data_IF_477901885261
#
_entry.id   IF_477901885261
#
_cell.length_a   1.000
_cell.length_b   1.000
_cell.length_c   1.000
_cell.angle_alpha   90.00
_cell.angle_beta   90.00
_cell.angle_gamma   90.00
#
_symmetry.space_group_name_H-M   'P 1'
#
loop_
_entity.id
_entity.type
_entity.pdbx_description
1 polymer ?
#
# COMPACT_ATOMS: atom_id res chain seq x y z
N UNK A 1 -16.56 -8.10 33.93
CA UNK A 1 -16.30 -8.35 32.22
C UNK A 1 -17.21 -8.38 31.41
N UNK A 2 -18.54 -8.02 31.48
CA UNK A 2 -19.60 -8.26 30.54
C UNK A 2 -20.14 -6.64 29.64
N UNK A 3 -19.89 -6.06 30.48
CA UNK A 3 -20.62 -4.40 30.43
C UNK A 3 -19.69 -3.31 29.70
N UNK A 4 -18.07 -3.30 29.57
CA UNK A 4 -17.69 -2.83 28.65
C UNK A 4 -16.85 -3.69 27.41
N UNK A 5 -17.71 -4.78 26.75
CA UNK A 5 -17.48 -5.70 25.72
C UNK A 5 -18.72 -4.96 25.43
N UNK A 6 -19.90 -4.76 25.83
CA UNK A 6 -21.11 -4.47 25.48
C UNK A 6 -21.23 -2.73 24.86
N UNK A 7 -20.53 -1.53 25.78
CA UNK A 7 -19.91 -0.72 25.69
C UNK A 7 -19.06 -0.44 24.55
N UNK A 8 -18.28 -1.15 23.79
CA UNK A 8 -17.46 -1.11 22.75
C UNK A 8 -18.13 -1.64 21.43
N UNK A 9 -19.13 -2.98 21.63
CA UNK A 9 -20.23 -3.24 20.69
C UNK A 9 -21.31 -2.54 19.92
N UNK A 10 -21.52 -1.81 21.21
CA UNK A 10 -22.68 -0.50 21.11
C UNK A 10 -22.15 0.94 20.59
N UNK A 11 -20.91 1.18 20.43
CA UNK A 11 -20.01 2.23 19.87
C UNK A 11 -20.11 2.33 18.66
N UNK A 12 -20.14 1.06 17.50
CA UNK A 12 -19.83 0.96 16.37
C UNK A 12 -17.66 0.65 16.40
N UNK A 13 -17.37 0.20 15.04
CA UNK A 13 -15.70 0.79 14.99
C UNK A 13 -16.15 2.40 14.26
N UNK A 14 -14.81 2.98 15.11
CA UNK A 14 -14.91 4.77 14.76
C UNK A 14 -13.64 4.86 14.02
N UNK A 15 -13.33 5.77 13.04
CA UNK A 15 -12.16 6.01 12.23
C UNK A 15 -12.25 7.26 13.30
N UNK A 16 -10.52 7.84 13.70
CA UNK A 16 -9.81 8.99 13.85
C UNK A 16 -9.77 9.50 12.58
N UNK A 17 -10.18 11.11 12.43
CA UNK A 17 -9.82 11.86 11.62
C UNK A 17 -8.81 13.44 12.15
N UNK A 18 -8.23 13.37 11.52
CA UNK A 18 -7.36 14.65 11.58
C UNK A 18 -7.59 15.86 10.85
N UNK A 19 -7.77 16.58 10.93
CA UNK A 19 -7.68 17.67 10.42
C UNK A 19 -6.85 18.91 10.65
N UNK A 20 -5.64 19.31 9.64
CA UNK A 20 -4.74 20.26 9.99
C UNK A 20 -5.10 21.34 9.23
N UNK A 21 -5.17 23.00 9.59
CA UNK A 21 -5.66 23.77 9.12
C UNK A 21 -4.39 25.22 9.27
N UNK A 22 -4.39 25.35 8.19
CA UNK A 22 -2.88 26.48 8.43
C UNK A 22 -3.44 27.96 8.29
N UNK A 23 -2.71 28.89 8.91
CA UNK A 23 -2.93 30.46 8.85
C UNK A 23 -1.68 30.58 8.16
N UNK A 24 -1.55 30.96 6.77
CA UNK A 24 -0.02 31.39 6.39
C UNK A 24 -0.25 33.11 6.29
N UNK A 25 -1.09 33.90 6.33
CA UNK A 25 -0.84 35.74 6.71
C UNK A 25 -0.21 35.94 8.19
N UNK A 26 0.14 37.10 7.61
CA UNK A 26 0.88 37.91 8.70
C UNK A 26 -0.23 38.08 9.80
N UNK A 27 -1.36 37.87 9.91
CA UNK A 27 -2.15 37.72 10.78
C UNK A 27 -3.08 37.12 11.67
N UNK A 28 -3.59 37.29 12.82
CA UNK A 28 -4.61 36.27 13.25
C UNK A 28 -5.84 36.35 12.51
N UNK A 29 -6.51 34.84 11.76
CA UNK A 29 -7.47 35.20 11.07
C UNK A 29 -8.58 34.07 12.25
N UNK A 30 -9.88 34.48 11.44
CA UNK A 30 -10.92 33.58 12.44
C UNK A 30 -11.89 33.13 11.37
N UNK A 31 -12.13 31.65 10.82
CA UNK A 31 -12.55 31.10 9.76
C UNK A 31 -13.54 30.55 10.26
N UNK A 32 -14.88 30.11 9.91
CA UNK A 32 -15.94 29.06 10.23
C UNK A 32 -15.61 27.39 9.12
N UNK A 33 -15.25 27.09 10.27
CA UNK A 33 -15.07 25.27 9.64
C UNK A 33 -16.78 24.80 9.93
N UNK A 34 -16.70 23.75 8.72
CA UNK A 34 -18.19 22.77 8.76
C UNK A 34 -17.26 21.70 8.12
N UNK A 35 -17.81 20.73 9.17
CA UNK A 35 -17.26 19.20 8.96
C UNK A 35 -18.52 18.19 8.55
N UNK A 36 -19.20 17.56 7.52
CA UNK A 36 -20.34 16.87 7.11
C UNK A 36 -19.74 15.41 6.91
N UNK A 37 -20.67 14.47 7.47
CA UNK A 37 -21.04 12.94 7.24
C UNK A 37 -22.02 13.25 6.42
N UNK A 38 -22.14 13.29 5.10
CA UNK A 38 -23.52 13.15 3.80
C UNK A 38 -23.89 14.05 4.38
N UNK A 39 -25.29 14.09 5.00
CA UNK A 39 -26.24 15.26 5.00
C UNK A 39 -26.11 15.59 6.86
N UNK A 40 -25.11 15.30 6.88
CA UNK A 40 -24.88 15.48 8.74
C UNK A 40 -23.60 15.97 9.40
N UNK A 41 -24.20 17.30 10.05
CA UNK A 41 -22.94 18.07 10.32
C UNK A 41 -22.21 17.31 11.60
N UNK A 42 -20.81 17.42 11.51
CA UNK A 42 -20.03 15.78 12.19
C UNK A 42 -19.54 17.84 13.43
N UNK A 43 -19.19 18.69 12.67
CA UNK A 43 -18.83 19.57 13.45
C UNK A 43 -19.13 20.86 12.61
N UNK A 44 -19.27 22.28 13.71
CA UNK A 44 -19.45 23.40 13.57
C UNK A 44 -19.34 24.51 14.24
N UNK A 45 -17.96 24.69 13.83
CA UNK A 45 -17.40 26.38 14.98
C UNK A 45 -16.46 27.13 14.36
N UNK A 46 -16.45 28.28 14.97
CA UNK A 46 -15.22 28.92 14.37
C UNK A 46 -14.25 28.70 15.40
N UNK A 47 -13.15 28.76 14.44
CA UNK A 47 -11.60 28.23 14.84
C UNK A 47 -10.40 29.92 14.59
N UNK A 48 -9.78 30.10 15.36
CA UNK A 48 -8.95 31.04 15.20
C UNK A 48 -7.31 30.58 15.45
N UNK A 49 -6.50 31.05 14.12
CA UNK A 49 -5.74 30.78 14.16
C UNK A 49 -4.72 31.63 13.45
N UNK A 50 -3.48 31.97 14.73
CA UNK A 50 -2.35 32.57 14.79
C UNK A 50 -1.84 32.76 13.81
N UNK A 51 -0.88 34.15 13.21
CA UNK A 51 -0.46 34.57 12.22
C UNK A 51 0.97 33.23 11.73
N UNK A 52 1.28 32.89 11.18
CA UNK A 52 1.72 31.84 10.53
C UNK A 52 1.63 30.12 11.34
N UNK A 53 0.87 30.03 11.91
CA UNK A 53 0.41 29.01 12.74
C UNK A 53 -0.42 27.62 12.05
N UNK A 54 0.08 26.96 12.80
CA UNK A 54 -1.36 25.35 12.43
C UNK A 54 -2.03 25.01 13.73
N UNK A 55 -3.18 24.80 13.60
CA UNK A 55 -4.46 23.99 13.89
C UNK A 55 -4.60 22.70 13.56
N UNK A 56 -4.41 21.67 14.77
CA UNK A 56 -4.83 20.64 14.09
C UNK A 56 -6.19 20.26 15.26
N UNK A 57 -7.00 19.29 14.54
CA UNK A 57 -8.08 18.84 15.13
C UNK A 57 -8.59 17.22 14.64
N UNK A 58 -8.74 16.87 15.93
CA UNK A 58 -8.89 15.67 16.17
C UNK A 58 -10.84 15.01 16.40
N UNK A 59 -11.37 14.50 15.97
CA UNK A 59 -12.63 14.07 15.60
C UNK A 59 -12.67 12.81 15.06
N UNK A 60 -13.70 12.02 16.30
CA UNK A 60 -14.00 10.86 15.66
C UNK A 60 -15.05 10.61 14.98
N UNK A 61 -15.17 9.85 13.65
CA UNK A 61 -16.16 9.40 12.72
C UNK A 61 -17.26 7.79 13.12
N UNK A 62 -18.18 7.47 12.73
CA UNK A 62 -18.57 6.36 12.47
C UNK A 62 -17.48 5.57 11.72
N UNK A 63 -16.77 4.29 11.15
CA UNK A 63 -16.48 4.07 10.10
C UNK A 63 -17.50 3.79 8.85
N UNK A 64 -18.65 3.68 9.27
CA UNK A 64 -19.97 3.39 8.24
C UNK A 64 -20.22 5.04 7.49
N UNK A 65 -19.58 6.09 8.14
CA UNK A 65 -20.22 7.02 7.49
C UNK A 65 -19.52 7.20 5.81
N UNK A 66 -20.55 8.36 5.16
CA UNK A 66 -20.45 8.84 4.09
C UNK A 66 -18.81 9.19 3.71
N UNK A 67 -19.46 9.57 2.72
CA UNK A 67 -18.04 10.53 2.21
C UNK A 67 -18.19 12.24 3.51
N UNK A 68 -16.79 12.12 3.79
CA UNK A 68 -16.64 13.86 4.62
C UNK A 68 -16.03 14.60 3.88
N UNK A 69 -16.95 15.93 3.99
CA UNK A 69 -16.86 17.18 3.32
C UNK A 69 -16.71 18.40 4.54
N UNK A 70 -15.33 18.70 4.27
CA UNK A 70 -14.66 19.84 5.23
C UNK A 70 -15.13 20.69 4.59
N UNK A 71 -15.55 22.21 4.78
CA UNK A 71 -15.03 23.47 4.17
C UNK A 71 -14.62 24.67 5.61
N UNK A 72 -13.86 25.19 5.22
CA UNK A 72 -13.30 26.66 5.81
C UNK A 72 -13.79 27.86 4.99
N UNK A 73 -14.29 28.63 5.42
CA UNK A 73 -15.01 30.30 4.70
C UNK A 73 -14.06 30.45 4.14
N UNK A 74 -14.40 31.45 3.04
CA UNK A 74 -13.95 32.08 2.05
C UNK A 74 -12.58 32.95 2.42
N UNK A 75 -11.10 32.85 1.94
CA UNK A 75 -10.27 33.14 1.79
C UNK A 75 -9.38 33.86 0.62
N UNK A 76 -8.63 33.79 0.16
CA UNK A 76 -7.79 34.13 -0.73
C UNK A 76 -7.44 33.17 -1.79
N UNK A 77 -7.66 31.99 -1.51
CA UNK A 77 -7.47 30.86 -2.40
C UNK A 77 -8.47 29.58 -2.16
N UNK A 78 -9.80 29.26 -3.08
CA UNK A 78 -11.04 28.97 -2.76
C UNK A 78 -10.91 27.09 -2.88
N UNK A 79 -9.44 26.90 -3.54
CA UNK A 79 -9.29 25.38 -4.02
C UNK A 79 -9.18 24.65 -2.99
N UNK A 80 -8.18 25.16 -2.35
CA UNK A 80 -8.26 24.49 -0.60
C UNK A 80 -8.61 24.45 0.65
N UNK A 81 -9.89 25.76 0.51
CA UNK A 81 -10.86 25.52 1.60
C UNK A 81 -11.70 24.61 1.90
N UNK A 82 -11.72 23.38 0.61
CA UNK A 82 -12.38 22.28 0.29
C UNK A 82 -11.78 21.06 0.31
N UNK A 83 -12.45 19.73 1.51
CA UNK A 83 -11.98 18.78 1.20
C UNK A 83 -12.84 17.80 1.25
N UNK A 84 -12.56 17.02 0.74
CA UNK A 84 -13.73 15.56 0.30
C UNK A 84 -12.49 14.26 0.46
N UNK A 85 -13.12 13.43 1.95
CA UNK A 85 -12.48 12.27 2.19
C UNK A 85 -13.89 11.49 1.94
N UNK A 86 -13.19 10.23 1.15
CA UNK A 86 -13.87 8.68 1.46
C UNK A 86 -13.40 7.83 2.12
N UNK A 87 -14.25 7.08 2.89
CA UNK A 87 -14.20 5.86 3.74
C UNK A 87 -12.27 5.26 3.22
N UNK A 88 -11.52 5.21 4.49
CA UNK A 88 -10.70 3.98 3.82
C UNK A 88 -10.21 2.89 3.53
N UNK A 89 -9.66 2.48 2.41
CA UNK A 89 -10.05 1.02 1.60
C UNK A 89 -9.81 0.22 2.45
N UNK A 90 -10.49 -0.29 2.82
CA UNK A 90 -10.10 -1.49 4.35
C UNK A 90 -10.13 -3.21 3.52
N UNK A 91 -9.16 -3.49 2.50
CA UNK A 91 -9.35 -5.14 2.12
C UNK A 91 -8.87 -6.10 3.21
N UNK A 92 -9.40 -7.34 3.15
CA UNK A 92 -9.37 -7.97 4.36
C UNK A 92 -9.32 -9.54 2.84
N UNK A 93 -8.60 -10.33 3.37
CA UNK A 93 -8.14 -11.64 2.84
C UNK A 93 -9.39 -12.80 2.82
N UNK A 94 -9.76 -13.36 1.84
CA UNK A 94 -10.40 -15.02 2.24
C UNK A 94 -9.57 -15.66 2.55
N UNK A 95 -9.81 -15.85 3.50
CA UNK A 95 -8.57 -17.33 3.98
C UNK A 95 -9.49 -18.46 4.39
N UNK A 96 -9.25 -19.84 3.71
CA UNK A 96 -9.41 -20.55 4.03
C UNK A 96 -8.36 -21.77 4.63
N UNK A 97 -8.64 -22.54 5.67
CA UNK A 97 -7.98 -23.25 6.53
C UNK A 97 -7.95 -25.08 6.35
N UNK A 98 -7.36 -25.35 5.81
CA UNK A 98 -7.96 -27.04 5.32
C UNK A 98 -6.34 -27.53 5.75
N UNK A 99 -6.71 -27.78 7.03
CA UNK A 99 -4.97 -28.39 7.66
C UNK A 99 -6.01 -29.63 8.59
N UNK A 100 -5.45 -30.76 8.23
CA UNK A 100 -6.36 -32.01 8.80
C UNK A 100 -6.06 -32.49 10.31
N UNK A 101 -4.63 -31.28 11.17
CA UNK A 101 -4.90 -31.68 12.59
C UNK A 101 -5.98 -30.13 13.00
N UNK A 102 -6.77 -30.65 14.17
CA UNK A 102 -6.90 -29.94 14.85
C UNK A 102 -6.24 -28.78 15.39
N UNK A 103 -5.20 -29.40 16.27
CA UNK A 103 -4.65 -27.80 17.09
C UNK A 103 -3.61 -27.08 16.22
N UNK A 104 -3.19 -27.48 14.80
CA UNK A 104 -2.71 -26.84 14.04
C UNK A 104 -4.02 -25.52 13.50
N UNK A 105 -5.12 -26.26 12.91
CA UNK A 105 -6.16 -25.56 12.44
C UNK A 105 -6.50 -24.08 13.59
N UNK A 106 -6.78 -25.12 15.06
CA UNK A 106 -6.99 -23.86 16.06
C UNK A 106 -6.31 -22.88 15.68
N UNK A 107 -4.60 -23.01 15.85
CA UNK A 107 -3.05 -21.87 16.30
C UNK A 107 -3.47 -21.28 14.89
N UNK A 108 -3.36 -21.81 13.43
CA UNK A 108 -3.64 -20.81 12.75
C UNK A 108 -4.85 -20.30 12.50
N UNK A 109 -6.21 -20.25 12.83
CA UNK A 109 -7.22 -19.42 12.74
C UNK A 109 -7.03 -18.32 13.94
N UNK A 110 -6.57 -18.74 15.19
CA UNK A 110 -6.59 -17.94 15.96
C UNK A 110 -5.25 -16.61 15.56
N UNK A 111 -4.16 -16.79 15.16
CA UNK A 111 -3.26 -16.08 15.06
C UNK A 111 -3.28 -15.36 13.55
N UNK A 112 -4.55 -15.66 12.72
CA UNK A 112 -5.41 -15.32 11.53
C UNK A 112 -6.08 -13.94 11.89
N UNK A 113 -7.19 -14.31 12.77
CA UNK A 113 -7.89 -13.29 13.27
C UNK A 113 -7.01 -12.18 14.11
N UNK A 114 -6.01 -12.56 15.14
CA UNK A 114 -5.49 -11.89 15.45
C UNK A 114 -4.87 -10.70 15.05
N UNK A 115 -4.73 -11.09 13.43
CA UNK A 115 -4.27 -9.92 12.43
C UNK A 115 -5.31 -8.60 12.18
N UNK A 116 -6.29 -9.24 12.41
CA UNK A 116 -7.32 -8.03 11.74
C UNK A 116 -8.12 -8.10 10.34
N UNK A 117 -6.70 -8.69 9.19
CA UNK A 117 -6.58 -8.52 7.94
C UNK A 117 -7.72 -10.11 7.42
N UNK A 118 -8.03 -10.68 8.10
CA UNK A 118 -9.03 -11.79 7.64
C UNK A 118 -10.46 -11.44 7.23
N UNK A 119 -10.89 -11.68 6.22
CA UNK A 119 -12.36 -11.35 5.63
C UNK A 119 -13.54 -12.84 6.24
N UNK A 120 -14.34 -12.20 6.34
CA UNK A 120 -15.22 -13.56 6.49
C UNK A 120 -15.71 -14.51 5.66
N UNK A 121 -14.92 -15.56 5.65
CA UNK A 121 -15.62 -16.33 4.98
C UNK A 121 -16.70 -16.71 3.89
N UNK A 122 -15.89 -16.51 2.34
CA UNK A 122 -16.49 -16.76 1.45
C UNK A 122 -16.34 -17.37 0.14
N UNK A 123 -16.52 -18.28 -0.69
CA UNK A 123 -16.29 -18.65 -1.54
C UNK A 123 -15.73 -17.67 -2.79
N UNK A 124 -15.01 -17.80 -3.98
CA UNK A 124 -13.67 -18.52 -3.94
C UNK A 124 -12.65 -18.10 -2.50
N UNK A 125 -11.39 -18.66 -2.13
CA UNK A 125 -10.51 -18.43 -1.56
C UNK A 125 -9.78 -17.39 -2.56
N UNK A 126 -8.77 -16.54 -1.29
CA UNK A 126 -8.19 -15.88 -2.02
C UNK A 126 -6.38 -16.46 -1.38
N UNK A 127 -6.77 -17.11 -0.26
CA UNK A 127 -5.40 -18.04 -0.08
C UNK A 127 -5.72 -19.25 0.68
N UNK A 128 -5.35 -19.93 0.63
CA UNK A 128 -5.62 -21.10 1.06
C UNK A 128 -4.63 -21.92 1.99
N UNK A 129 -4.36 -22.49 3.27
CA UNK A 129 -3.83 -22.80 4.31
C UNK A 129 -4.04 -24.58 4.30
N UNK A 130 -2.32 -25.00 3.79
CA UNK A 130 -2.69 -26.22 3.36
C UNK A 130 -1.56 -27.19 3.61
N UNK A 131 -1.86 -28.95 3.99
CA UNK A 131 -0.12 -29.44 4.40
C UNK A 131 0.19 -29.95 3.08
N UNK A 132 -0.61 -30.25 2.28
CA UNK A 132 -0.56 -31.05 0.97
C UNK A 132 -0.13 -30.07 -0.30
N UNK A 133 0.87 -30.15 -1.16
CA UNK A 133 0.89 -28.96 -2.42
C UNK A 133 -0.82 -29.41 -3.31
N UNK A 134 -0.97 -28.43 -3.91
CA UNK A 134 -1.87 -28.78 -4.65
C UNK A 134 -1.95 -27.59 -6.34
N UNK A 135 -2.25 -28.71 -7.12
CA UNK A 135 -2.24 -27.84 -8.34
C UNK A 135 -2.53 -26.66 -8.58
N UNK A 136 -2.04 -25.77 -9.11
CA UNK A 136 -2.07 -24.20 -9.33
C UNK A 136 -3.29 -23.43 -9.92
N UNK A 137 -4.32 -23.33 -8.80
CA UNK A 137 -5.36 -21.99 -9.65
C UNK A 137 -5.18 -20.92 -9.50
N UNK A 138 -5.21 -20.12 -10.74
CA UNK A 138 -5.25 -18.50 -11.37
C UNK A 138 -5.45 -18.18 -10.25
N UNK A 139 -4.55 -17.01 -9.42
CA UNK A 139 -5.33 -16.18 -8.28
C UNK A 139 -5.29 -16.43 -7.08
N UNK A 140 -5.11 -18.01 -6.74
CA UNK A 140 -5.31 -18.33 -5.20
C UNK A 140 -3.81 -18.80 -4.54
N UNK A 141 -3.72 -17.65 -3.35
CA UNK A 141 -2.24 -17.84 -2.76
C UNK A 141 -2.36 -19.49 -2.45
N UNK A 142 -1.46 -20.07 -1.95
CA UNK A 142 -1.40 -21.37 -1.60
C UNK A 142 -0.10 -21.31 -0.07
N UNK A 143 -0.24 -21.65 1.01
CA UNK A 143 0.52 -21.36 2.37
C UNK A 143 0.50 -22.98 2.81
N UNK A 144 1.50 -23.74 2.10
CA UNK A 144 1.69 -25.19 2.55
C UNK A 144 2.42 -24.69 3.68
N UNK A 145 1.98 -25.72 5.36
CA UNK A 145 2.32 -25.53 6.16
C UNK A 145 2.78 -27.55 6.99
N UNK A 146 4.48 -27.67 6.69
CA UNK A 146 5.07 -28.93 6.68
C UNK A 146 4.96 -28.80 8.01
N UNK A 147 4.93 -29.80 9.21
CA UNK A 147 4.84 -30.03 10.45
C UNK A 147 5.38 -31.28 10.36
N UNK A 148 5.25 -32.68 9.55
CA UNK A 148 5.15 -33.72 10.04
C UNK A 148 6.90 -34.22 8.97
N UNK A 149 6.89 -35.31 10.10
CA UNK A 149 8.35 -36.23 9.43
C UNK A 149 9.55 -36.16 10.50
N UNK A 150 11.11 -35.99 10.15
CA UNK A 150 12.12 -36.06 10.73
C UNK A 150 12.53 -33.98 11.46
N UNK A 151 11.94 -34.15 12.02
CA UNK A 151 11.82 -32.53 12.56
C UNK A 151 13.41 -32.12 13.41
N UNK A 152 13.74 -31.08 13.25
CA UNK A 152 14.96 -30.71 14.24
C UNK A 152 14.63 -29.58 14.71
N UNK A 153 15.06 -28.93 15.85
CA UNK A 153 15.07 -27.79 16.56
C UNK A 153 16.31 -26.69 16.06
N UNK A 154 16.02 -25.50 15.99
CA UNK A 154 16.88 -24.65 15.80
C UNK A 154 17.13 -23.41 16.15
N UNK A 155 18.01 -23.36 17.20
CA UNK A 155 17.75 -22.57 18.39
C UNK A 155 18.80 -20.81 17.31
N UNK A 156 18.99 -21.01 16.00
CA UNK A 156 20.15 -20.12 15.47
C UNK A 156 21.30 -20.46 15.29
N UNK A 157 22.77 -19.69 14.92
CA UNK A 157 21.84 -18.49 13.95
C UNK A 157 20.64 -18.53 12.98
N UNK A 158 19.88 -17.92 12.64
CA UNK A 158 18.33 -17.94 11.55
C UNK A 158 19.36 -17.06 10.41
N UNK A 159 19.28 -17.27 9.11
CA UNK A 159 19.21 -15.88 8.05
C UNK A 159 18.31 -15.63 7.48
N UNK A 160 17.88 -14.36 7.69
CA UNK A 160 16.49 -13.87 7.42
C UNK A 160 16.70 -12.99 6.00
N UNK A 161 15.95 -13.43 4.76
CA UNK A 161 16.31 -11.87 3.75
C UNK A 161 15.26 -10.68 4.16
N UNK A 162 15.61 -9.43 4.78
CA UNK A 162 14.85 -8.20 5.23
C UNK A 162 14.30 -7.77 4.11
N UNK A 163 15.00 -8.30 3.06
CA UNK A 163 14.08 -7.48 1.59
C UNK A 163 13.19 -8.00 1.51
N UNK A 164 12.73 -9.14 2.04
CA UNK A 164 11.46 -9.76 1.35
C UNK A 164 10.48 -9.55 2.03
N UNK A 165 9.29 -9.05 2.08
CA UNK A 165 7.81 -9.07 2.31
C UNK A 165 7.82 -9.51 3.67
N UNK A 166 7.51 -10.75 3.54
CA UNK A 166 7.40 -11.77 4.65
C UNK A 166 8.42 -11.74 5.58
N UNK A 167 9.32 -11.07 6.23
CA UNK A 167 10.81 -10.24 6.70
C UNK A 167 10.40 -9.73 7.73
N UNK A 168 9.26 -8.78 7.17
CA UNK A 168 8.97 -7.14 7.69
C UNK A 168 9.31 -7.51 9.10
N UNK A 169 9.52 -6.93 10.09
CA UNK A 169 9.53 -6.56 11.84
C UNK A 169 9.32 -8.19 12.00
N UNK A 170 10.50 -8.95 11.40
CA UNK A 170 10.59 -9.76 12.11
C UNK A 170 12.22 -10.38 12.23
N UNK A 171 12.33 -10.77 13.78
CA UNK A 171 13.48 -10.79 14.49
C UNK A 171 14.19 -12.43 15.05
N UNK A 172 13.20 -13.37 15.10
CA UNK A 172 13.70 -14.09 15.33
C UNK A 172 14.50 -15.03 16.33
N UNK A 173 15.39 -13.97 16.90
CA UNK A 173 15.99 -13.87 17.97
C UNK A 173 15.59 -14.71 19.25
N UNK A 174 16.27 -15.56 19.75
CA UNK A 174 15.78 -16.41 21.43
C UNK A 174 14.70 -17.47 21.19
N UNK A 175 14.33 -17.31 19.52
CA UNK A 175 13.23 -18.33 19.18
C UNK A 175 13.71 -19.90 18.99
N UNK A 176 13.02 -20.57 19.23
CA UNK A 176 13.42 -21.90 18.95
C UNK A 176 12.47 -22.18 17.86
N UNK A 177 13.07 -22.84 16.68
CA UNK A 177 12.30 -22.52 15.47
C UNK A 177 12.49 -24.65 15.42
N UNK A 178 11.25 -24.88 15.64
CA UNK A 178 11.54 -26.60 14.51
C UNK A 178 11.01 -26.93 13.28
N UNK A 179 11.37 -27.89 12.49
CA UNK A 179 11.18 -27.98 10.94
C UNK A 179 11.57 -29.34 10.57
N UNK A 180 11.35 -29.77 9.59
CA UNK A 180 11.58 -31.14 8.73
C UNK A 180 12.85 -30.37 8.23
N UNK A 181 13.70 -31.77 8.26
CA UNK A 181 14.77 -31.57 7.40
C UNK A 181 15.00 -31.16 6.05
N UNK A 182 14.35 -30.53 4.87
CA UNK A 182 14.12 -30.09 3.67
C UNK A 182 15.31 -29.60 2.86
N UNK A 183 14.91 -29.86 1.90
CA UNK A 183 15.96 -29.03 0.61
C UNK A 183 14.89 -28.17 -0.09
N UNK A 184 15.53 -26.83 -0.71
CA UNK A 184 14.70 -26.08 -1.72
C UNK A 184 14.27 -26.78 -2.66
N UNK A 185 13.07 -26.57 -2.85
CA UNK A 185 12.30 -27.41 -4.12
C UNK A 185 12.86 -25.88 -5.11
N UNK A 186 13.10 -26.58 -6.59
CA UNK A 186 13.76 -25.45 -7.43
C UNK A 186 12.49 -24.59 -7.92
N UNK A 187 13.08 -23.75 -8.03
CA UNK A 187 11.79 -22.41 -8.17
C UNK A 187 11.56 -21.64 -6.56
N UNK A 188 11.90 -21.94 -5.83
CA UNK A 188 11.89 -21.74 -4.39
C UNK A 188 13.00 -20.69 -4.05
N UNK A 189 12.49 -19.63 -3.09
CA UNK A 189 13.06 -18.60 -3.06
C UNK A 189 13.49 -18.56 -1.38
N UNK A 190 14.01 -18.59 -0.50
CA UNK A 190 14.26 -19.15 0.77
C UNK A 190 14.26 -17.64 1.49
N UNK A 191 13.41 -17.99 2.73
CA UNK A 191 13.27 -16.29 3.18
C UNK A 191 13.90 -16.27 4.60
N UNK A 192 13.53 -17.45 5.04
CA UNK A 192 14.34 -17.50 6.60
C UNK A 192 15.05 -18.91 6.14
N UNK A 193 15.98 -19.19 6.79
CA UNK A 193 17.36 -20.15 6.93
C UNK A 193 17.82 -20.45 8.21
N UNK A 194 17.40 -21.54 8.71
CA UNK A 194 18.11 -22.78 9.59
C UNK A 194 19.32 -23.20 8.97
N UNK A 195 20.82 -22.33 8.50
CA UNK A 195 21.92 -23.34 7.92
C UNK A 195 21.50 -23.27 6.64
N UNK A 196 21.07 -24.69 6.06
CA UNK A 196 20.44 -25.00 4.91
C UNK A 196 19.29 -25.53 4.65
N UNK A 197 18.32 -25.53 5.83
CA UNK A 197 17.71 -25.46 5.81
C UNK A 197 16.29 -24.42 5.78
N UNK A 198 15.65 -24.38 4.59
CA UNK A 198 14.33 -23.50 4.36
C UNK A 198 13.20 -24.04 5.28
N UNK A 199 13.20 -22.57 5.97
CA UNK A 199 12.00 -22.89 7.60
C UNK A 199 10.94 -21.93 6.79
N UNK A 200 10.81 -20.24 5.98
CA UNK A 200 9.80 -20.57 4.97
C UNK A 200 10.57 -19.99 3.60
N UNK A 201 9.92 -20.28 2.58
CA UNK A 201 9.99 -20.13 1.32
C UNK A 201 8.86 -19.41 0.62
N UNK A 202 9.22 -19.25 -0.52
CA UNK A 202 8.03 -18.38 -1.61
C UNK A 202 8.39 -18.69 -3.07
N UNK A 203 7.55 -18.95 -3.84
CA UNK A 203 7.63 -18.67 -5.11
C UNK A 203 6.45 -18.41 -5.63
N UNK A 204 7.01 -17.77 -7.17
CA UNK A 204 5.64 -17.72 -7.98
C UNK A 204 5.93 -18.44 -9.17
N UNK A 205 4.12 -18.84 -9.47
CA UNK A 205 3.91 -20.00 -10.32
C UNK A 205 3.86 -19.12 -11.84
N UNK A 206 3.75 -19.66 -12.74
CA UNK A 206 3.52 -19.08 -14.33
C UNK A 206 2.42 -18.43 -14.35
N UNK A 207 1.37 -18.71 -14.07
CA UNK A 207 0.35 -17.96 -13.47
C UNK A 207 0.20 -16.46 -12.81
N UNK A 208 1.05 -16.31 -11.93
CA UNK A 208 1.14 -15.24 -11.21
C UNK A 208 0.93 -15.72 -9.67
N UNK A 209 0.40 -16.62 -9.58
CA UNK A 209 0.14 -17.03 -8.03
C UNK A 209 1.08 -17.04 -7.33
N UNK A 210 0.96 -17.11 -6.00
CA UNK A 210 2.28 -17.45 -4.91
C UNK A 210 1.79 -18.71 -4.21
N UNK A 211 3.12 -19.25 -3.79
CA UNK A 211 3.19 -20.63 -3.06
C UNK A 211 4.23 -20.35 -2.04
N UNK A 212 3.59 -20.45 -0.48
CA UNK A 212 4.72 -20.20 0.15
C UNK A 212 4.46 -21.36 1.03
N UNK A 213 5.90 -22.14 1.89
CA UNK A 213 6.28 -23.14 2.61
C UNK A 213 6.53 -22.44 3.76
N UNK A 214 5.72 -22.95 4.79
CA UNK A 214 6.41 -22.56 5.87
C UNK A 214 6.76 -24.06 6.52
N UNK A 215 7.70 -24.25 6.96
CA UNK A 215 8.41 -25.71 7.50
C UNK A 215 8.24 -25.03 9.28
N UNK A 216 7.19 -25.62 10.00
CA UNK A 216 7.54 -25.13 11.17
C UNK A 216 6.47 -26.48 11.79
N UNK A 217 7.36 -26.77 12.84
CA UNK A 217 6.54 -27.51 14.27
C UNK A 217 6.01 -27.02 15.33
N UNK A 218 4.85 -26.95 15.86
CA UNK A 218 5.01 -25.92 17.04
C UNK A 218 5.41 -27.13 18.33
N UNK A 219 4.65 -28.13 17.99
CA UNK A 219 5.34 -28.74 19.43
C UNK A 219 6.65 -29.15 20.04
N UNK A 220 7.23 -28.63 19.23
CA UNK A 220 8.68 -28.70 19.12
C UNK A 220 9.39 -27.24 18.88
N UNK A 221 8.35 -26.10 18.48
CA UNK A 221 8.85 -24.59 18.71
C UNK A 221 8.48 -23.86 20.24
N UNK A 222 9.05 -22.53 19.90
CA UNK A 222 8.78 -21.45 20.51
C UNK A 222 8.37 -20.27 19.66
N UNK A 223 8.65 -20.36 18.53
CA UNK A 223 8.37 -18.89 17.82
C UNK A 223 6.79 -18.67 18.15
N UNK A 224 5.89 -19.36 18.13
CA UNK A 224 4.63 -19.53 18.07
C UNK A 224 4.11 -18.53 19.68
N UNK A 225 4.96 -18.48 20.65
CA UNK A 225 4.40 -17.89 21.62
C UNK A 225 5.39 -16.68 21.92
N UNK A 226 6.04 -16.15 20.47
CA UNK A 226 6.78 -15.03 20.35
C UNK A 226 5.81 -13.56 19.37
N UNK A 227 6.16 -12.33 19.52
CA UNK A 227 5.55 -11.44 18.34
C UNK A 227 5.74 -11.54 17.22
N UNK A 228 6.59 -12.37 16.95
CA UNK A 228 7.47 -12.81 15.26
C UNK A 228 5.90 -13.58 14.44
N UNK A 229 5.50 -14.23 15.23
CA UNK A 229 4.35 -15.48 14.80
C UNK A 229 3.21 -14.27 14.11
N UNK A 230 2.72 -13.98 15.26
CA UNK A 230 1.26 -12.94 14.43
C UNK A 230 1.82 -11.97 13.68
N UNK A 231 2.96 -11.62 13.58
CA UNK A 231 4.10 -10.96 12.53
C UNK A 231 3.91 -11.24 11.03
N UNK A 232 4.47 -12.76 11.31
CA UNK A 232 4.50 -13.64 9.83
C UNK A 232 3.23 -13.65 9.09
N UNK A 233 2.12 -13.94 10.00
CA UNK A 233 0.69 -14.49 9.17
C UNK A 233 0.24 -12.85 8.86
N UNK A 234 0.83 -11.90 9.73
CA UNK A 234 0.14 -10.37 9.39
C UNK A 234 1.13 -9.43 8.20
N UNK A 235 2.19 -10.37 7.83
CA UNK A 235 2.93 -10.07 6.35
C UNK A 235 2.31 -10.68 5.34
N UNK A 236 1.98 -12.24 5.58
CA UNK A 236 1.24 -13.04 4.36
C UNK A 236 0.24 -12.01 4.05
N UNK A 237 -0.76 -12.01 4.88
CA UNK A 237 -1.85 -11.15 4.61
C UNK A 237 -1.70 -9.89 4.06
N UNK A 238 -1.06 -8.90 4.59
CA UNK A 238 -0.61 -7.64 4.23
C UNK A 238 0.04 -7.67 2.86
N UNK A 239 0.78 -8.59 2.15
CA UNK A 239 1.59 -9.10 1.17
C UNK A 239 0.40 -9.59 -0.05
N UNK A 240 -0.35 -10.21 0.40
CA UNK A 240 -1.68 -10.72 -0.01
C UNK A 240 -2.80 -9.51 -0.56
N UNK A 241 -2.98 -8.61 0.22
CA UNK A 241 -3.47 -7.18 -0.11
C UNK A 241 -2.99 -6.15 -1.04
N UNK A 242 -1.77 -6.29 -1.08
CA UNK A 242 -1.20 -5.28 -1.85
C UNK A 242 -0.89 -5.99 -3.50
N UNK A 243 -0.71 -6.92 -3.26
CA UNK A 243 -1.55 -7.94 -4.82
C UNK A 243 -2.94 -8.05 -5.08
N UNK A 244 -4.15 -7.52 -4.29
CA UNK A 244 -5.12 -7.75 -4.69
C UNK A 244 -5.62 -6.64 -5.42
N UNK A 245 -6.44 -6.61 -6.45
CA UNK A 245 -7.04 -5.77 -7.41
C UNK A 245 -7.65 -4.35 -6.80
N UNK A 246 -8.08 -3.44 -7.13
CA UNK A 246 -8.63 -2.27 -6.90
C UNK A 246 -7.45 -1.37 -6.90
N UNK A 247 -8.04 0.20 -6.08
CA UNK A 247 -7.54 1.07 -5.50
C UNK A 247 -6.54 0.78 -4.42
N UNK A 248 -5.74 1.59 -4.27
CA UNK A 248 -4.51 1.18 -2.70
C UNK A 248 -5.03 1.87 -2.23
N UNK A 249 -5.37 3.27 -2.25
CA UNK A 249 -5.61 4.21 -1.09
C UNK A 249 -6.99 5.06 -1.81
N UNK A 250 -7.59 5.82 -1.11
CA UNK A 250 -9.48 5.84 -1.54
C UNK A 250 -9.13 7.82 -1.67
N UNK A 251 -7.96 8.34 -0.47
CA UNK A 251 -7.89 9.76 -0.56
C UNK A 251 -6.55 10.03 -1.34
N UNK A 252 -5.89 10.64 -2.30
CA UNK A 252 -5.36 11.40 -2.39
C UNK A 252 -4.62 13.09 -2.53
N UNK A 253 -3.48 13.31 -2.90
CA UNK A 253 -3.45 14.96 -3.07
C UNK A 253 -3.02 15.15 -4.58
N UNK A 254 -3.81 16.97 -5.06
CA UNK A 254 -3.39 16.54 -6.57
C UNK A 254 -2.25 16.39 -6.90
N UNK A 255 -2.15 16.17 -7.89
CA UNK A 255 -0.51 15.72 -8.56
C UNK A 255 0.14 14.36 -8.14
N UNK A 256 -0.40 14.08 -7.22
CA UNK A 256 0.03 12.70 -6.82
C UNK A 256 -0.33 11.32 -7.23
N UNK A 257 0.41 10.67 -7.92
CA UNK A 257 0.33 9.28 -8.73
C UNK A 257 -0.83 8.56 -7.75
N UNK A 258 -1.79 8.50 -8.33
CA UNK A 258 -2.67 7.22 -7.35
C UNK A 258 -2.43 6.04 -8.87
N UNK A 259 -2.52 4.88 -7.92
CA UNK A 259 -1.69 3.36 -8.48
C UNK A 259 -3.22 2.42 -8.06
N UNK A 260 -3.44 2.24 -9.52
CA UNK A 260 -4.93 0.88 -9.49
C UNK A 260 -4.51 -0.03 -10.32
N UNK A 261 -4.65 -1.91 -9.10
CA UNK A 261 -3.92 -2.77 -9.74
C UNK A 261 -5.26 -3.39 -10.65
N UNK A 262 -5.02 -3.93 -11.71
CA UNK A 262 -6.11 -4.65 -12.62
C UNK A 262 -6.05 -5.61 -12.82
N UNK A 263 -7.40 -6.12 -12.61
CA UNK A 263 -7.37 -7.96 -12.87
C UNK A 263 -7.58 -8.42 -14.80
N UNK A 264 -6.84 -7.47 -15.56
CA UNK A 264 -7.22 -7.67 -17.26
C UNK A 264 -8.45 -7.13 -17.80
N UNK A 265 -9.42 -6.55 -16.47
CA UNK A 265 -10.40 -6.26 -17.23
C UNK A 265 -10.46 -5.03 -18.04
N UNK A 266 -11.11 -4.19 -18.88
CA UNK A 266 -11.26 -2.51 -19.15
C UNK A 266 -11.16 -2.25 -18.25
N UNK A 267 -10.64 -0.75 -17.82
CA UNK A 267 -10.94 0.38 -16.59
C UNK A 267 -11.52 1.65 -17.41
N UNK A 268 -12.50 1.92 -16.97
CA UNK A 268 -12.83 3.28 -17.35
C UNK A 268 -13.22 3.87 -15.88
N UNK A 269 -12.61 5.74 -16.10
CA UNK A 269 -12.33 6.27 -15.45
C UNK A 269 -12.84 7.79 -15.54
N UNK A 270 -14.25 8.00 -14.68
CA UNK A 270 -14.80 8.78 -14.73
C UNK A 270 -14.30 10.18 -13.67
N UNK A 271 -13.83 11.19 -14.44
CA UNK A 271 -13.33 12.55 -13.84
C UNK A 271 -14.44 13.14 -12.99
N UNK A 272 -14.44 14.52 -11.93
CA UNK A 272 -15.11 14.74 -11.10
C UNK A 272 -15.70 15.98 -12.13
N UNK A 273 -15.65 16.54 -13.08
CA UNK A 273 -16.07 17.22 -14.09
C UNK A 273 -17.05 16.41 -15.17
N UNK A 274 -16.98 15.06 -14.84
CA UNK A 274 -17.64 14.01 -15.95
C UNK A 274 -17.34 13.59 -17.01
N UNK A 275 -15.86 14.03 -17.24
CA UNK A 275 -15.07 13.00 -18.66
C UNK A 275 -14.68 11.60 -18.45
N UNK A 276 -14.59 11.37 -19.01
CA UNK A 276 -13.82 9.84 -19.48
C UNK A 276 -13.09 9.30 -20.21
N UNK A 277 -12.46 8.72 -19.43
CA UNK A 277 -11.29 8.02 -20.09
C UNK A 277 -11.03 6.59 -19.78
N UNK A 278 -10.99 5.54 -20.90
CA UNK A 278 -10.98 3.82 -20.84
C UNK A 278 -9.86 3.65 -21.44
N UNK A 279 -9.17 2.89 -20.73
CA UNK A 279 -7.99 1.86 -20.88
C UNK A 279 -8.52 0.10 -21.26
N UNK A 280 -7.70 0.01 -21.92
CA UNK A 280 -8.13 -1.23 -22.26
C UNK A 280 -7.82 -2.32 -21.38
N UNK A 281 -7.76 -3.83 -21.24
CA UNK A 281 -7.66 -4.82 -20.85
C UNK A 281 -5.75 -4.53 -20.56
N UNK A 282 -5.50 -4.45 -19.24
CA UNK A 282 -3.97 -3.91 -18.74
C UNK A 282 -4.25 -5.34 -17.70
N UNK A 283 -2.80 -6.04 -17.74
CA UNK A 283 -2.93 -6.58 -16.05
C UNK A 283 -1.69 -5.46 -15.57
N UNK A 284 -1.78 -5.99 -14.30
CA UNK A 284 -0.84 -4.88 -13.59
C UNK A 284 -1.21 -3.70 -12.72
N UNK A 285 -0.25 -2.81 -12.87
CA UNK A 285 -0.34 -1.08 -12.35
C UNK A 285 -0.97 -0.84 -13.38
N UNK A 286 -1.80 0.43 -12.85
CA UNK A 286 -2.29 1.24 -13.52
C UNK A 286 -1.90 3.08 -12.77
N UNK A 287 -0.99 3.48 -13.36
CA UNK A 287 -1.18 5.01 -13.21
C UNK A 287 -1.96 5.87 -13.31
N UNK A 288 -2.71 6.56 -12.81
CA UNK A 288 -3.86 7.17 -12.93
C UNK A 288 -3.85 8.73 -12.85
N UNK A 289 -3.76 9.72 -14.09
CA UNK A 289 -3.10 10.77 -13.78
C UNK A 289 -4.70 11.56 -13.29
N UNK A 290 -4.46 13.02 -12.25
CA UNK A 290 -5.50 13.12 -11.21
C UNK A 290 -5.44 14.78 -11.54
N UNK A 291 -5.88 15.55 -13.02
CA UNK A 291 -5.43 17.07 -13.20
C UNK A 291 -7.12 17.44 -12.35
N UNK A 292 -7.35 16.68 -11.79
CA UNK A 292 -8.74 18.13 -11.20
C UNK A 292 -8.63 17.35 -8.96
N UNK A 293 -8.91 18.40 -8.66
CA UNK A 293 -9.79 17.76 -7.00
C UNK A 293 -11.40 17.38 -7.50
N UNK A 294 -11.64 16.62 -6.52
CA UNK A 294 -12.84 15.57 -6.32
C UNK A 294 -13.17 14.34 -6.02
N UNK A 295 -14.19 14.33 -6.38
CA UNK A 295 -14.46 12.32 -6.48
C UNK A 295 -14.02 11.99 -7.87
N UNK A 296 -13.68 11.08 -8.02
CA UNK A 296 -13.18 9.99 -9.10
C UNK A 296 -14.26 8.94 -8.96
N UNK A 297 -14.11 8.36 -10.25
CA UNK A 297 -15.02 6.76 -9.93
C UNK A 297 -14.10 5.67 -11.43
N UNK A 298 -13.87 5.06 -10.30
CA UNK A 298 -13.15 3.82 -11.59
C UNK A 298 -14.20 2.79 -11.60
N UNK A 299 -14.26 2.50 -12.66
CA UNK A 299 -14.88 1.04 -12.91
C UNK A 299 -13.96 -0.15 -13.66
N UNK A 300 -13.93 -1.34 -13.00
CA UNK A 300 -13.68 -2.61 -13.42
C UNK A 300 -14.24 -3.52 -13.72
N UNK A 301 -14.75 -4.15 -14.69
CA UNK A 301 -15.96 -4.91 -14.75
C UNK A 301 -16.99 -4.56 -14.29
N UNK A 302 -17.94 -5.15 -13.49
CA UNK A 302 -18.82 -4.78 -12.61
C UNK A 302 -18.36 -4.34 -11.27
N UNK A 303 -17.30 -4.01 -10.53
CA UNK A 303 -16.54 -3.10 -9.97
C UNK A 303 -16.65 -1.52 -9.98
N UNK A 304 -17.16 -0.93 -9.27
CA UNK A 304 -17.00 0.75 -8.88
C UNK A 304 -16.31 1.05 -7.56
N UNK A 305 -15.23 1.47 -8.02
CA UNK A 305 -14.60 2.29 -6.79
C UNK A 305 -14.83 3.83 -6.67
N UNK A 306 -14.05 4.46 -5.67
CA UNK A 306 -14.19 5.52 -6.23
C UNK A 306 -12.90 6.44 -4.94
N UNK A 307 -12.17 7.56 -5.38
CA UNK A 307 -11.15 7.96 -4.61
C UNK A 307 -11.43 9.34 -4.46
N UNK A 308 -10.88 9.62 -3.79
CA UNK A 308 -10.92 11.64 -3.68
C UNK A 308 -9.62 12.19 -3.77
N UNK A 309 -9.83 13.26 -4.65
CA UNK A 309 -8.19 14.09 -4.71
C UNK A 309 -8.34 15.88 -4.50
N UNK A 310 -7.95 16.10 -3.59
CA UNK A 310 -7.61 17.35 -2.91
C UNK A 310 -6.20 18.22 -3.01
N UNK A 311 -6.53 19.27 -2.81
CA UNK A 311 -5.32 20.40 -2.90
C UNK A 311 -5.16 20.51 -1.29
N UNK A 312 -4.11 19.85 -1.31
CA UNK A 312 -3.42 19.42 0.32
C UNK A 312 -1.62 20.02 -0.30
N UNK A 313 -1.75 20.65 -0.91
CA UNK A 313 -0.28 21.28 -0.65
C UNK A 313 -0.01 22.73 0.10
N UNK A 314 0.71 22.48 1.16
CA UNK A 314 1.04 23.82 1.82
C UNK A 314 1.98 24.71 1.46
N UNK A 315 2.81 24.12 0.43
CA UNK A 315 4.01 25.18 -0.31
C UNK A 315 2.86 25.74 -1.54
N UNK A 316 2.10 25.33 -1.88
CA UNK A 316 1.21 26.01 -2.72
C UNK A 316 0.15 27.05 -2.18
N UNK A 317 -0.19 26.56 -0.72
CA UNK A 317 -1.12 27.16 -0.11
C UNK A 317 -1.04 28.58 0.10
N UNK A 318 0.63 28.49 0.48
CA UNK A 318 1.71 29.76 0.92
C UNK A 318 1.34 30.71 -0.38
N UNK A 319 0.47 31.57 -0.56
CA UNK A 319 1.00 32.85 -1.04
C UNK A 319 1.86 33.80 -0.58
N UNK A 320 2.46 34.08 0.39
CA UNK A 320 2.98 34.45 1.41
C UNK A 320 4.32 34.90 0.02
N UNK A 321 5.07 34.60 -1.03
CA UNK A 321 5.98 34.59 -1.69
C UNK A 321 5.28 35.47 -3.25
N UNK A 322 3.84 35.63 -3.33
CA UNK A 322 3.19 35.77 -4.17
C UNK A 322 3.49 37.23 -4.71
N UNK A 323 3.73 38.14 -3.88
CA UNK A 323 3.67 39.33 -3.12
C UNK A 323 3.22 40.39 -4.28
N UNK A 324 3.98 40.02 -5.65
CA UNK A 324 3.75 40.86 -6.72
C UNK A 324 3.46 40.59 -8.18
N UNK A 325 2.94 39.55 -8.15
CA UNK A 325 2.37 38.62 -9.31
C UNK A 325 1.25 39.67 -10.09
N UNK A 326 1.37 40.16 -11.21
CA UNK A 326 0.53 40.30 -12.50
C UNK A 326 -0.18 39.05 -12.72
N UNK A 327 -1.26 38.63 -11.74
CA UNK A 327 -2.31 37.80 -12.86
C UNK A 327 -2.64 38.10 -14.17
N UNK A 328 -1.91 37.73 -15.09
CA UNK A 328 -2.92 38.27 -16.61
C UNK A 328 -1.84 37.85 -18.00
N UNK A 329 -0.85 37.29 -17.70
CA UNK A 329 0.48 37.14 -18.94
C UNK A 329 0.09 36.13 -18.61
N UNK A 330 -0.68 34.53 -18.87
CA UNK A 330 -0.01 33.61 -19.03
C UNK A 330 0.09 32.98 -20.66
N UNK A 331 -0.46 33.82 -21.41
CA UNK A 331 -0.09 33.82 -23.32
C UNK A 331 1.68 33.97 -23.37
N UNK A 332 2.35 34.60 -22.42
CA UNK A 332 3.83 34.53 -22.61
C UNK A 332 4.55 33.52 -22.01
N UNK A 333 4.43 32.28 -22.63
CA UNK A 333 4.69 30.91 -21.52
C UNK A 333 6.40 31.60 -22.17
N UNK A 334 7.09 32.31 -21.59
CA UNK A 334 8.72 32.43 -21.71
C UNK A 334 9.30 31.27 -20.58
N UNK A 335 8.81 30.85 -19.61
CA UNK A 335 9.19 30.07 -18.52
C UNK A 335 9.09 28.86 -19.35
N UNK A 336 10.65 28.62 -19.93
CA UNK A 336 11.14 27.31 -20.49
C UNK A 336 11.17 26.23 -19.36
N UNK A 337 10.35 25.09 -19.68
CA UNK A 337 9.96 24.42 -18.77
C UNK A 337 11.02 23.62 -19.04
N UNK A 338 12.05 23.41 -17.69
CA UNK A 338 13.44 22.74 -17.75
C UNK A 338 12.70 21.37 -17.97
N UNK A 339 12.38 20.85 -19.35
CA UNK A 339 12.56 19.00 -19.33
C UNK A 339 13.97 18.90 -18.80
N UNK A 340 13.80 18.36 -17.71
CA UNK A 340 15.29 17.30 -17.33
C UNK A 340 15.12 16.54 -18.36
N UNK A 341 15.84 16.62 -19.55
CA UNK A 341 16.31 16.19 -20.54
C UNK A 341 17.44 15.23 -19.91
N UNK A 342 17.38 14.03 -19.92
CA UNK A 342 18.43 12.82 -19.27
C UNK A 342 18.91 13.38 -20.48
N UNK A 343 20.54 13.60 -19.99
CA UNK A 343 22.46 13.71 -20.07
C UNK A 343 22.66 12.72 -20.54
N UNK A 344 22.25 11.42 -20.44
CA UNK A 344 22.67 10.22 -20.09
C UNK A 344 22.79 9.89 -21.94
N UNK A 345 22.75 10.28 -22.96
CA UNK A 345 23.05 10.27 -24.07
C UNK A 345 24.35 11.07 -24.48
N UNK A 346 24.44 12.16 -23.98
CA UNK A 346 26.12 12.87 -23.82
C UNK A 346 27.00 12.27 -23.31
N UNK A 347 26.40 11.19 -22.33
CA UNK A 347 27.98 10.24 -21.85
C UNK A 347 28.01 9.36 -22.61
N UNK A 348 26.91 8.76 -23.46
CA UNK A 348 26.76 7.55 -24.21
C UNK A 348 27.60 8.00 -25.56
N UNK A 349 27.83 8.97 -26.15
CA UNK A 349 28.63 9.55 -27.32
C UNK A 349 30.10 10.11 -27.17
N UNK A 350 30.15 10.31 -25.73
CA UNK A 350 31.58 10.40 -24.90
C UNK A 350 32.15 9.75 -25.09
N UNK A 351 31.73 7.95 -24.54
CA UNK A 351 32.07 6.96 -24.65
C UNK A 351 32.22 6.53 -25.85
N UNK A 352 31.87 6.37 -26.73
CA UNK A 352 31.88 5.81 -28.27
C UNK A 352 32.61 6.48 -28.91
N UNK A 353 32.93 7.98 -28.83
CA UNK A 353 34.24 9.03 -29.15
C UNK A 353 35.51 8.30 -28.60
N UNK A 354 35.19 8.24 -28.01
CA UNK A 354 36.50 7.62 -26.95
C UNK A 354 37.08 5.81 -27.12
N UNK A 355 35.81 5.31 -27.47
CA UNK A 355 36.01 3.64 -28.15
C UNK A 355 36.59 3.77 -29.57
N UNK A 356 36.15 5.09 -30.42
CA UNK A 356 36.56 4.89 -31.76
C UNK A 356 37.57 5.56 -31.76
N UNK A 357 38.53 6.60 -30.41
CA UNK A 357 40.13 6.87 -30.82
C UNK A 357 40.80 6.11 -30.27
N UNK A 358 40.48 4.98 -29.46
CA UNK A 358 41.09 3.94 -28.62
C UNK A 358 41.32 2.52 -30.56
N UNK A 359 40.02 2.60 -30.71
CA UNK A 359 40.53 1.92 -32.49
C UNK A 359 41.30 2.58 -32.78
N UNK A 360 41.21 3.34 -33.42
CA UNK A 360 42.01 4.24 -34.31
C UNK A 360 43.48 4.06 -34.17
N UNK A 361 43.99 4.53 -32.34
CA UNK A 361 45.31 4.44 -32.14
C UNK A 361 45.83 3.01 -32.12
N UNK A 362 44.54 2.20 -31.70
CA UNK A 362 45.34 0.61 -31.89
C UNK A 362 45.81 0.00 -33.09
N UNK A 363 45.00 0.67 -34.15
CA UNK A 363 44.96 -0.05 -35.82
C UNK A 363 46.47 0.36 -36.49
N UNK A 364 46.51 1.91 -36.03
CA UNK A 364 47.68 3.03 -36.50
C UNK A 364 48.89 2.59 -36.38
N UNK A 365 48.88 2.05 -34.85
CA UNK A 365 50.19 1.12 -33.92
C UNK A 365 50.33 -0.02 -34.69
N UNK A 366 49.46 -0.53 -35.19
CA UNK A 366 49.97 -2.26 -35.69
C UNK A 366 50.19 -1.78 -37.23
N UNK A 367 50.21 -1.20 -37.66
CA UNK A 367 50.26 -0.76 -38.99
C UNK A 367 51.84 -0.13 -39.41
N UNK A 368 52.58 0.09 -38.55
CA UNK A 368 54.03 0.63 -37.98
C UNK A 368 55.68 -0.19 -38.02
N UNK A 369 55.18 -1.76 -38.28
CA UNK A 369 55.86 -2.82 -37.91
C UNK A 369 55.95 -3.94 -39.30
#
# INVERSE_FOLDING_TARGET
>A
MSDENAARTALGEQDRCLLEIANFSDAERTAKLLVQAGSNTVQSSLITIGAHENQRLVFNIPSTAPTLHATLADDALDDDNEIQLLPPIRKRVRVQVALADENLSALANRTLDATGLRAAISDPPELVIRENDSSASSNIWNLRWIFAGATNAFTGPLVVDTSHPLANGIAVEGAIWAGATLTNSPGDVPVILAGNVPLISAREDVLGSRHLTLNFNPELSTLQNTPDWPILFWNILSWRIAEMPGLKESNSRLGAEVVLRTTGEPVTITQPDGAQTSFPKTGGELALETPLTGIYSVAMGTVTNQFSVNALAADESDLSACASGKWGAWSEVTERRLEETSAVWIFGLVALALLAAHLYLVTTAKGGR
#
